data_IF_087387487991
#
_entry.id   IF_087387487991
#
_cell.length_a   1.000
_cell.length_b   1.000
_cell.length_c   1.000
_cell.angle_alpha   90.00
_cell.angle_beta   90.00
_cell.angle_gamma   90.00
#
_symmetry.space_group_name_H-M   'P 1'
#
loop_
_entity.id
_entity.type
_entity.pdbx_description
1 polymer ?
#
# COMPACT_ATOMS: atom_id res chain seq x y z
N UNK A 1 12.15 -0.61 21.35
CA UNK A 1 10.74 -0.72 21.42
C UNK A 1 9.53 -0.74 19.84
N UNK A 2 8.77 -2.21 19.91
CA UNK A 2 8.52 -2.58 18.85
C UNK A 2 7.28 -1.64 18.03
N UNK A 3 7.31 -0.82 17.30
CA UNK A 3 5.84 -0.44 17.06
C UNK A 3 5.08 -1.44 16.74
N UNK A 4 3.64 -1.84 17.62
CA UNK A 4 2.49 -2.12 17.41
C UNK A 4 1.76 -2.28 16.31
N UNK A 5 2.62 -1.50 14.98
CA UNK A 5 1.97 -1.36 13.48
C UNK A 5 2.22 -2.52 12.83
N UNK A 6 0.85 -3.35 12.47
CA UNK A 6 0.66 -4.25 11.87
C UNK A 6 0.34 -4.22 10.36
N UNK A 7 0.98 -4.99 9.26
CA UNK A 7 0.16 -4.97 7.73
C UNK A 7 0.30 -6.19 7.23
N UNK A 8 -1.47 -6.40 6.58
CA UNK A 8 -1.88 -7.53 6.13
C UNK A 8 -2.06 -7.03 4.94
N UNK A 9 -1.42 -8.18 3.83
CA UNK A 9 -1.77 -7.92 2.17
C UNK A 9 -2.22 -8.64 1.40
N UNK A 10 -3.60 -8.56 0.85
CA UNK A 10 -4.48 -9.40 0.11
C UNK A 10 -4.69 -8.89 -1.28
N UNK A 11 -3.71 -9.83 -2.33
CA UNK A 11 -3.97 -9.62 -3.52
C UNK A 11 -4.27 -10.81 -4.56
N UNK A 12 -5.78 -10.36 -4.89
CA UNK A 12 -5.88 -11.47 -5.90
C UNK A 12 -5.51 -11.93 -6.91
N UNK A 13 -4.47 -12.49 -7.25
CA UNK A 13 -3.92 -12.61 -8.73
C UNK A 13 -4.86 -12.77 -9.57
N UNK A 14 -5.80 -13.61 -9.95
CA UNK A 14 -6.74 -13.86 -11.32
C UNK A 14 -7.61 -12.46 -11.14
N UNK A 15 -7.72 -11.92 -10.38
CA UNK A 15 -8.52 -10.66 -10.49
C UNK A 15 -7.87 -9.20 -10.68
N UNK A 16 -6.75 -8.81 -9.87
CA UNK A 16 -6.17 -7.55 -9.68
C UNK A 16 -6.88 -6.97 -8.16
N UNK A 17 -7.76 -7.29 -7.56
CA UNK A 17 -7.77 -6.85 -6.49
C UNK A 17 -6.89 -7.03 -5.64
N UNK A 18 -6.29 -5.92 -4.94
CA UNK A 18 -5.85 -5.43 -3.90
C UNK A 18 -6.59 -4.91 -2.60
N UNK A 19 -5.91 -5.44 -1.57
CA UNK A 19 -6.55 -5.21 -0.48
C UNK A 19 -4.99 -5.17 0.68
N UNK A 20 -4.77 -3.70 1.23
CA UNK A 20 -3.67 -3.42 2.15
C UNK A 20 -4.04 -3.04 3.25
N UNK A 21 -3.81 -3.82 4.19
CA UNK A 21 -4.72 -3.09 5.99
C UNK A 21 -3.16 -2.71 6.61
N UNK A 22 -3.59 -1.48 7.03
CA UNK A 22 -2.26 -1.11 8.25
C UNK A 22 -3.27 -1.05 9.97
N UNK A 23 -2.77 -2.11 10.52
CA UNK A 23 -3.71 -1.57 12.06
C UNK A 23 -2.47 -0.91 12.91
N UNK A 24 -2.74 -0.17 13.70
CA UNK A 24 -2.51 0.78 15.14
C UNK A 24 -3.43 0.03 16.54
N UNK A 25 -2.94 0.21 17.23
CA UNK A 25 -3.63 0.45 18.44
C UNK A 25 -4.98 0.58 18.75
N UNK A 26 -5.10 1.56 17.97
CA UNK A 26 -6.35 2.78 17.90
C UNK A 26 -7.32 2.68 16.85
N UNK A 27 -6.58 2.12 15.58
CA UNK A 27 -7.40 2.09 14.20
C UNK A 27 -6.40 1.12 13.65
N UNK A 28 -7.70 0.85 12.33
CA UNK A 28 -7.40 -0.03 11.11
C UNK A 28 -7.64 0.86 9.90
N UNK A 29 -7.19 0.47 9.23
CA UNK A 29 -7.09 1.46 7.48
C UNK A 29 -6.88 0.29 6.76
N UNK A 30 -8.03 0.35 5.74
CA UNK A 30 -7.77 -0.72 4.60
C UNK A 30 -7.78 0.35 3.40
N UNK A 31 -6.40 -0.10 2.52
CA UNK A 31 -6.87 0.31 1.19
C UNK A 31 -6.94 -0.56 0.06
N UNK A 32 -7.69 -0.22 -0.81
CA UNK A 32 -8.81 -1.18 -1.66
C UNK A 32 -8.59 -0.83 -3.37
N UNK A 33 -8.04 -0.98 -3.71
CA UNK A 33 -8.39 -0.94 -5.04
C UNK A 33 -8.86 -2.40 -6.38
N UNK A 34 -9.69 -2.09 -7.49
CA UNK A 34 -9.49 -3.60 -8.17
C UNK A 34 -8.46 -3.62 -9.45
N UNK A 35 -7.30 -2.91 -9.35
CA UNK A 35 -6.47 -3.07 -10.31
C UNK A 35 -5.25 -2.68 -9.28
N UNK A 36 -5.03 -4.13 -8.94
CA UNK A 36 -3.57 -3.89 -8.20
C UNK A 36 -2.19 -3.43 -9.39
N UNK A 37 -2.08 -3.86 -9.99
CA UNK A 37 -0.86 -3.82 -10.89
C UNK A 37 -0.93 -1.78 -11.33
N UNK A 38 -1.59 -1.27 -11.37
CA UNK A 38 -2.28 -0.01 -11.27
C UNK A 38 -1.62 0.75 -9.90
N UNK A 39 -2.86 0.39 -9.16
CA UNK A 39 -2.55 1.01 -7.70
C UNK A 39 -1.37 0.90 -6.44
N UNK A 40 -1.04 -0.48 -6.93
CA UNK A 40 0.10 -0.60 -6.16
C UNK A 40 1.54 0.45 -6.34
N UNK A 41 1.74 0.17 -7.54
CA UNK A 41 2.73 1.12 -7.76
C UNK A 41 2.78 2.89 -7.31
N UNK A 42 1.54 3.04 -7.81
CA UNK A 42 0.95 3.94 -7.23
C UNK A 42 0.85 4.42 -6.09
N UNK A 43 0.57 3.53 -5.14
CA UNK A 43 0.41 3.70 -3.26
C UNK A 43 1.83 4.02 -3.13
N UNK A 44 2.59 2.78 -3.38
CA UNK A 44 4.36 3.19 -2.92
C UNK A 44 4.90 4.13 -3.57
N UNK A 45 4.77 4.55 -4.80
CA UNK A 45 5.66 6.28 -4.96
C UNK A 45 4.98 7.08 -4.32
N UNK A 46 3.48 7.23 -4.10
CA UNK A 46 3.10 8.27 -3.28
C UNK A 46 3.46 7.99 -2.04
N UNK A 47 3.54 7.35 -0.88
CA UNK A 47 4.15 6.81 0.25
C UNK A 47 5.51 7.19 0.51
N UNK A 48 6.38 6.85 -0.87
CA UNK A 48 7.58 7.72 -0.62
C UNK A 48 7.97 8.66 -0.79
N UNK A 49 7.38 9.59 -1.92
CA UNK A 49 7.64 11.22 -1.85
C UNK A 49 6.96 11.97 -0.77
N UNK A 50 5.79 10.94 0.02
CA UNK A 50 5.30 11.77 1.25
C UNK A 50 6.87 11.53 2.49
N UNK A 51 6.78 10.29 2.33
CA UNK A 51 7.82 10.34 3.13
C UNK A 51 9.70 11.29 3.23
N UNK A 52 9.31 11.27 1.87
CA UNK A 52 11.11 12.23 1.64
C UNK A 52 10.81 13.68 1.72
N UNK A 53 8.95 13.79 1.87
CA UNK A 53 8.94 15.89 1.69
C UNK A 53 8.67 16.09 0.68
N UNK A 54 9.03 15.43 -0.50
CA UNK A 54 8.52 15.74 -1.94
C UNK A 54 6.67 16.52 -2.02
N UNK A 55 6.21 15.59 -1.43
CA UNK A 55 4.92 16.69 -1.60
C UNK A 55 4.41 16.30 -0.20
N UNK A 56 3.40 16.98 -0.21
CA UNK A 56 2.46 17.13 1.47
C UNK A 56 1.20 16.84 1.18
N UNK A 57 0.62 16.49 -0.12
CA UNK A 57 -0.31 15.38 -0.41
C UNK A 57 -1.10 15.18 -1.61
N UNK A 58 -1.38 13.75 -1.74
CA UNK A 58 -1.68 12.86 -2.71
C UNK A 58 -3.10 12.46 -2.71
N UNK A 59 -3.80 12.44 -4.32
CA UNK A 59 -5.10 11.88 -3.99
C UNK A 59 -4.85 10.60 -4.90
N UNK A 60 -5.36 9.28 -4.37
CA UNK A 60 -5.27 7.93 -5.00
C UNK A 60 -6.50 7.54 -5.37
N UNK A 61 -6.79 7.66 -7.04
CA UNK A 61 -7.84 6.63 -7.16
C UNK A 61 -8.10 5.00 -6.68
N UNK A 62 -9.02 4.48 -6.89
CA UNK A 62 -9.31 3.05 -6.29
C UNK A 62 -10.16 3.24 -7.52
N UNK A 63 -8.70 2.59 -9.34
CA UNK A 63 -9.34 2.26 -10.04
C UNK A 63 -10.14 0.33 -9.86
N UNK A 64 -10.95 0.62 -10.66
CA UNK A 64 -12.10 -0.72 -10.55
C UNK A 64 -12.91 -0.22 -9.49
N UNK A 65 -13.09 0.58 -8.88
CA UNK A 65 -14.56 1.42 -7.82
C UNK A 65 -14.83 3.04 -8.28
N UNK A 66 -15.30 3.74 -7.43
CA UNK A 66 -15.55 5.10 -7.22
C UNK A 66 -14.41 5.94 -6.12
N UNK A 67 -14.41 5.06 -5.25
CA UNK A 67 -13.81 5.34 -3.77
C UNK A 67 -12.62 6.34 -4.88
N UNK A 68 -12.02 7.05 -3.08
CA UNK A 68 -10.04 7.64 -3.71
C UNK A 68 -10.02 7.96 -2.32
N UNK A 69 -8.57 7.88 -2.18
CA UNK A 69 -8.24 8.10 -0.69
C UNK A 69 -7.28 9.51 -0.65
N UNK A 70 -7.27 10.53 0.37
CA UNK A 70 -6.26 11.46 0.09
C UNK A 70 -5.46 11.19 1.05
N UNK A 71 -3.86 10.98 0.81
CA UNK A 71 -2.93 10.93 1.54
C UNK A 71 -2.59 12.07 1.83
N UNK A 72 -1.77 12.95 3.20
CA UNK A 72 -1.72 14.11 3.71
C UNK A 72 -0.56 13.62 4.49
N UNK A 73 0.42 14.75 4.67
CA UNK A 73 1.65 14.44 5.57
C UNK A 73 2.50 16.04 5.68
N UNK A 74 2.21 16.15 6.94
CA UNK A 74 3.65 17.01 7.90
C UNK A 74 4.54 16.63 8.10
N UNK A 75 5.30 15.51 7.80
CA UNK A 75 6.56 14.62 7.99
C UNK A 75 6.88 13.79 8.93
N UNK A 76 6.10 14.05 10.07
CA UNK A 76 5.80 12.98 10.86
C UNK A 76 4.77 11.91 10.84
N UNK A 77 3.41 12.61 11.12
CA UNK A 77 2.34 11.70 10.61
C UNK A 77 1.55 12.20 9.15
N UNK A 78 0.87 10.74 9.20
CA UNK A 78 0.18 10.44 7.89
C UNK A 78 -1.31 10.38 8.06
N UNK A 79 -1.70 11.70 7.27
CA UNK A 79 -3.10 11.58 7.59
C UNK A 79 -4.13 11.21 6.37
N UNK A 80 -5.30 10.14 6.31
CA UNK A 80 -5.58 9.66 5.40
C UNK A 80 -7.04 9.84 5.49
N UNK A 81 -7.91 10.07 4.45
CA UNK A 81 -9.12 10.30 4.19
C UNK A 81 -9.56 9.67 3.23
N UNK A 82 -10.72 8.85 3.42
CA UNK A 82 -11.18 7.90 2.87
C UNK A 82 -12.23 8.07 1.92
N UNK A 83 -12.64 8.44 1.01
CA UNK A 83 -13.77 9.24 0.42
C UNK A 83 -14.62 8.05 -0.18
N UNK A 84 -15.07 7.54 0.53
CA UNK A 84 -16.24 5.75 0.27
C UNK A 84 -17.72 5.99 -0.39
N UNK A 85 -17.66 5.53 -1.72
CA UNK A 85 -19.09 5.80 -2.44
C UNK A 85 -20.12 4.30 -1.85
N UNK A 86 -19.87 3.79 -1.17
CA UNK A 86 -20.81 2.74 -0.90
C UNK A 86 -20.20 1.81 0.58
N UNK A 87 -20.62 1.96 1.96
CA UNK A 87 -21.63 2.99 1.98
C UNK A 87 -20.85 4.47 1.71
N UNK A 88 -22.00 5.42 1.33
CA UNK A 88 -21.10 6.93 1.52
C UNK A 88 -20.96 7.38 2.82
N UNK A 89 -19.73 7.52 2.85
CA UNK A 89 -18.53 8.50 4.43
C UNK A 89 -17.56 9.47 3.64
N UNK A 90 -16.74 9.94 4.92
CA UNK A 90 -15.65 9.99 4.57
C UNK A 90 -14.84 9.84 6.12
N UNK A 91 -13.95 8.86 6.11
CA UNK A 91 -13.46 8.13 6.93
C UNK A 91 -11.93 8.79 7.36
N UNK A 92 -11.37 8.83 7.86
CA UNK A 92 -9.67 9.49 8.58
C UNK A 92 -9.21 8.82 9.49
N UNK A 93 -8.30 8.90 8.84
CA UNK A 93 -7.09 8.09 9.78
C UNK A 93 -5.32 8.87 10.09
N UNK A 94 -5.10 8.73 11.30
CA UNK A 94 -3.44 9.44 12.06
C UNK A 94 -3.13 8.58 11.98
N UNK A 95 -1.66 7.99 11.37
CA UNK A 95 -0.48 7.22 11.55
C UNK A 95 0.56 8.04 12.00
N UNK A 96 1.71 7.34 12.75
CA UNK A 96 3.14 8.11 12.55
C UNK A 96 3.41 7.68 11.21
N UNK A 97 3.82 8.46 10.90
CA UNK A 97 4.34 8.01 8.80
C UNK A 97 5.75 7.27 9.04
N UNK A 98 6.45 7.30 9.55
CA UNK A 98 7.66 6.37 9.95
C UNK A 98 7.37 4.93 10.28
N UNK A 99 5.98 4.26 11.78
CA UNK A 99 5.83 3.65 11.80
C UNK A 99 4.94 2.80 10.49
N UNK A 100 4.79 3.59 10.29
CA UNK A 100 3.03 3.23 8.83
C UNK A 100 4.26 2.76 7.23
N UNK A 101 5.20 3.57 7.55
CA UNK A 101 5.74 3.33 5.99
C UNK A 101 7.08 1.64 6.42
N UNK A 102 7.23 1.50 7.81
CA UNK A 102 7.91 0.09 8.33
C UNK A 102 6.67 -1.11 8.30
N UNK A 103 5.57 -0.84 8.56
CA UNK A 103 4.80 -1.73 8.49
C UNK A 103 4.49 -2.33 7.43
N UNK A 104 4.33 -1.27 6.55
CA UNK A 104 3.86 -1.75 4.38
C UNK A 104 4.97 -2.59 4.23
N UNK A 105 6.43 -1.91 4.41
CA UNK A 105 7.56 -2.38 4.18
C UNK A 105 7.59 -4.05 4.74
N UNK A 106 7.21 -4.23 5.50
CA UNK A 106 7.70 -5.53 6.49
C UNK A 106 5.88 -6.68 6.17
N UNK A 107 5.41 -5.96 6.00
CA UNK A 107 4.21 -6.72 5.69
C UNK A 107 4.17 -7.12 4.08
N UNK A 108 4.84 -6.32 3.25
CA UNK A 108 4.50 -6.95 1.52
C UNK A 108 5.94 -7.34 1.94
N UNK A 109 7.26 -7.63 2.28
CA UNK A 109 8.19 -8.66 2.05
C UNK A 109 7.51 -9.79 2.62
N UNK A 110 6.85 -9.82 3.63
CA UNK A 110 6.05 -10.92 4.39
C UNK A 110 5.05 -11.72 3.33
N UNK A 111 4.60 -11.21 3.03
CA UNK A 111 3.53 -11.35 1.44
C UNK A 111 4.19 -12.02 0.34
N UNK A 112 5.82 -11.26 0.04
CA UNK A 112 6.32 -12.37 -1.24
C UNK A 112 7.04 -13.24 -0.69
N UNK A 113 7.62 -13.60 0.50
CA UNK A 113 8.19 -14.21 1.03
C UNK A 113 7.36 -15.70 1.15
N UNK A 114 5.93 -15.55 1.50
CA UNK A 114 5.04 -16.34 1.52
C UNK A 114 4.76 -16.78 0.30
N UNK A 115 4.67 -16.35 -1.12
CA UNK A 115 4.15 -16.47 -2.30
C UNK A 115 5.58 -17.73 -2.56
N UNK A 116 6.69 -16.80 -2.10
CA UNK A 116 7.75 -17.88 -2.75
C UNK A 116 7.59 -19.30 -2.15
N UNK A 117 7.27 -19.50 -0.81
CA UNK A 117 7.07 -20.47 0.42
C UNK A 117 5.84 -22.07 -0.91
N UNK A 118 5.06 -20.81 -1.04
CA UNK A 118 3.99 -21.61 -1.94
C UNK A 118 4.08 -21.71 -3.40
N UNK A 119 5.66 -21.76 -4.25
CA UNK A 119 5.87 -21.68 -5.63
C UNK A 119 5.18 -20.95 -6.31
N UNK A 120 4.24 -19.74 -5.56
CA UNK A 120 4.06 -18.77 -6.58
C UNK A 120 4.57 -17.70 -7.26
N UNK A 121 5.93 -17.38 -6.83
CA UNK A 121 6.98 -16.64 -7.22
C UNK A 121 8.42 -17.64 -7.47
N UNK A 122 9.10 -17.35 -8.24
CA UNK A 122 8.98 -16.21 -9.25
C UNK A 122 7.66 -16.96 -10.31
N UNK A 123 6.92 -15.68 -11.09
CA UNK A 123 6.19 -15.97 -11.85
C UNK A 123 6.76 -16.50 -13.07
N UNK A 124 6.06 -17.86 -13.37
CA UNK A 124 6.37 -18.41 -14.79
C UNK A 124 6.49 -17.73 -16.36
N UNK A 125 5.34 -17.08 -16.15
CA UNK A 125 5.66 -15.96 -17.60
C UNK A 125 5.24 -14.63 -16.54
N UNK A 126 5.28 -13.46 -17.64
CA UNK A 126 4.94 -11.88 -17.01
C UNK A 126 3.69 -11.91 -18.05
N UNK A 127 2.66 -12.21 -17.01
CA UNK A 127 1.71 -12.07 -17.66
C UNK A 127 1.18 -10.42 -17.98
N UNK A 128 0.82 -9.70 -18.69
CA UNK A 128 0.79 -8.28 -19.03
C UNK A 128 -0.28 -8.25 -17.93
N UNK A 129 -0.16 -6.91 -17.40
CA UNK A 129 -1.07 -6.68 -15.77
C UNK A 129 -1.26 -7.40 -14.76
N UNK A 130 -0.12 -8.41 -14.74
CA UNK A 130 -0.16 -9.23 -13.44
C UNK A 130 -0.19 -8.35 -12.19
N UNK A 131 -0.76 -8.61 -10.67
CA UNK A 131 -0.93 -7.76 -9.89
C UNK A 131 0.50 -7.64 -9.28
N UNK A 132 1.60 -8.54 -9.31
CA UNK A 132 2.82 -8.71 -8.84
C UNK A 132 4.08 -8.39 -10.21
N UNK A 133 3.54 -7.75 -11.21
CA UNK A 133 4.65 -7.87 -12.27
C UNK A 133 5.77 -6.77 -12.18
N UNK A 134 6.67 -7.12 -13.00
CA UNK A 134 7.73 -6.17 -12.67
C UNK A 134 8.05 -4.69 -12.34
N UNK A 135 6.50 -4.31 -12.80
CA UNK A 135 6.29 -2.31 -12.44
C UNK A 135 6.00 -2.26 -10.62
N UNK A 136 5.30 -3.69 -10.33
CA UNK A 136 4.93 -3.76 -9.05
C UNK A 136 5.86 -4.10 -8.02
N UNK A 137 6.90 -4.87 -8.59
CA UNK A 137 8.00 -5.21 -7.67
C UNK A 137 8.97 -4.32 -7.54
N UNK A 138 9.50 -3.37 -8.57
CA UNK A 138 10.01 -2.36 -8.87
C UNK A 138 9.96 -1.44 -8.08
N UNK A 139 8.63 -0.61 -7.94
CA UNK A 139 8.08 0.11 -7.26
C UNK A 139 8.10 -0.29 -5.85
N UNK A 140 8.55 -1.69 -5.24
CA UNK A 140 8.13 -1.72 -4.32
C UNK A 140 9.72 -2.08 -3.69
N UNK A 141 10.60 -2.22 -4.35
CA UNK A 141 12.26 -2.15 -3.84
C UNK A 141 12.63 -0.57 -3.70
N UNK A 142 12.10 0.08 -4.88
CA UNK A 142 12.30 1.33 -4.71
C UNK A 142 11.51 1.94 -3.28
N UNK A 143 10.64 1.85 -2.68
CA UNK A 143 9.62 2.29 -1.28
C UNK A 143 10.71 1.36 -0.01
N UNK A 144 10.82 0.11 -0.14
CA UNK A 144 11.61 -0.69 0.72
C UNK A 144 12.82 -0.27 1.25
N UNK A 145 13.69 0.77 -0.34
CA UNK A 145 15.04 1.31 -0.08
C UNK A 145 15.26 2.49 0.60
N UNK A 146 14.28 3.05 1.27
CA UNK A 146 13.69 4.46 2.07
C UNK A 146 14.38 3.84 3.48
N UNK A 147 13.86 2.52 3.58
CA UNK A 147 13.82 2.60 5.33
C UNK A 147 15.09 1.32 5.53
N UNK A 148 15.76 0.75 4.80
CA UNK A 148 16.88 0.30 4.71
C UNK A 148 18.27 1.27 4.64
N UNK A 149 17.93 2.92 4.90
CA UNK A 149 18.87 3.69 4.88
C UNK A 149 19.08 4.05 6.08
#
# INVERSE_FOLDING_TARGET
MGSNYKCFIDIRLTGGDVQIEVSSDTQLFSFKSGIGFIAIPHFFSTLSSLYKGEISEAKLYCDGNSDYYIFSSDGSNLNIEHISHYPEGVFKYQFKLKEYIKAICTGFEKYLQQLEKEEILPLKAQEYAHPLGDDVLTAFYDFSSLINR
#
